data_IF_613620678447
#
_entry.id   IF_613620678447
#
_cell.length_a   1.000
_cell.length_b   1.000
_cell.length_c   1.000
_cell.angle_alpha   90.00
_cell.angle_beta   90.00
_cell.angle_gamma   90.00
#
_symmetry.space_group_name_H-M   'P 1'
#
loop_
_entity.id
_entity.type
_entity.pdbx_description
1 polymer ?
#
# COMPACT_ATOMS: atom_id res chain seq x y z
N UNK A 1 -8.85 -26.98 22.89
CA UNK A 1 -7.21 -27.47 22.72
C UNK A 1 -7.04 -29.02 23.14
N UNK A 2 -7.28 -29.08 24.82
CA UNK A 2 -7.29 -30.09 25.53
C UNK A 2 -8.65 -30.70 24.92
N UNK A 3 -9.54 -30.74 24.81
CA UNK A 3 -10.68 -31.42 24.13
C UNK A 3 -10.36 -31.82 22.94
N UNK A 4 -9.54 -31.40 21.96
CA UNK A 4 -9.32 -31.67 20.92
C UNK A 4 -8.32 -33.26 20.76
N UNK A 5 -7.51 -32.94 21.63
CA UNK A 5 -6.41 -33.96 22.09
C UNK A 5 -7.10 -34.92 22.99
N UNK A 6 -8.41 -35.00 23.66
CA UNK A 6 -8.90 -35.93 24.32
C UNK A 6 -9.41 -37.09 23.10
N UNK A 7 -10.71 -36.00 22.17
CA UNK A 7 -10.99 -37.42 20.97
C UNK A 7 -9.71 -37.76 20.51
N UNK A 8 -8.90 -37.07 20.06
CA UNK A 8 -8.02 -38.39 19.26
C UNK A 8 -7.20 -39.40 20.16
N UNK A 9 -6.93 -39.33 21.28
CA UNK A 9 -6.34 -40.49 22.25
C UNK A 9 -7.66 -41.41 22.21
N UNK A 10 -9.24 -40.92 22.46
CA UNK A 10 -10.34 -41.84 22.90
C UNK A 10 -10.30 -42.68 20.90
N UNK A 11 -10.37 -42.05 20.03
CA UNK A 11 -10.06 -42.73 18.88
C UNK A 11 -9.17 -43.80 18.77
N UNK A 12 -7.76 -43.38 19.20
CA UNK A 12 -6.84 -44.20 18.95
C UNK A 12 -6.67 -45.38 20.29
N UNK A 13 -7.38 -45.05 20.93
CA UNK A 13 -7.55 -46.31 22.27
C UNK A 13 -8.80 -47.47 21.85
N UNK A 14 -9.77 -46.89 21.12
CA UNK A 14 -10.92 -47.58 20.55
C UNK A 14 -10.31 -47.96 19.28
N UNK A 15 -9.84 -47.71 18.69
CA UNK A 15 -9.20 -48.69 17.37
C UNK A 15 -7.65 -49.97 18.08
N UNK A 16 -7.51 -49.35 19.28
CA UNK A 16 -6.61 -50.17 19.48
C UNK A 16 -7.29 -51.71 20.08
N UNK A 17 -8.71 -51.12 20.86
CA UNK A 17 -9.25 -51.91 21.64
C UNK A 17 -9.91 -53.27 20.43
N UNK A 18 -10.00 -52.28 19.30
CA UNK A 18 -10.74 -53.25 18.07
C UNK A 18 -9.38 -54.08 17.16
N UNK A 19 -8.32 -54.07 18.43
CA UNK A 19 -6.83 -55.22 17.56
C UNK A 19 -6.31 -54.11 16.57
N UNK A 20 -6.56 -52.65 16.43
CA UNK A 20 -5.24 -52.18 15.68
C UNK A 20 -3.92 -51.86 16.58
N UNK A 21 -3.18 -51.46 15.47
CA UNK A 21 -1.65 -51.36 16.42
C UNK A 21 -1.25 -50.01 16.54
N UNK A 22 -1.02 -49.62 17.57
CA UNK A 22 -0.91 -48.27 18.08
C UNK A 22 -0.52 -47.40 17.07
N UNK A 23 1.20 -48.14 15.96
CA UNK A 23 1.39 -46.66 15.45
C UNK A 23 0.76 -46.73 13.99
N UNK A 24 0.00 -47.31 13.48
CA UNK A 24 -0.57 -47.40 12.68
C UNK A 24 -2.35 -46.99 12.71
N UNK A 25 -2.74 -46.76 14.25
CA UNK A 25 -3.55 -45.79 14.65
C UNK A 25 -3.65 -44.61 14.66
N UNK A 26 -2.22 -44.34 15.45
CA UNK A 26 -1.81 -42.80 15.46
C UNK A 26 -1.68 -42.34 14.39
N UNK A 27 -0.98 -42.97 13.10
CA UNK A 27 -0.74 -42.42 11.67
C UNK A 27 -2.03 -41.56 10.63
N UNK A 28 -2.85 -43.37 11.01
CA UNK A 28 -4.33 -42.48 10.83
C UNK A 28 -5.06 -40.97 11.29
N UNK A 29 -4.78 -41.35 12.50
CA UNK A 29 -5.27 -40.22 13.54
C UNK A 29 -4.16 -38.40 13.26
N UNK A 30 -3.54 -38.68 12.26
CA UNK A 30 -2.61 -37.52 11.61
C UNK A 30 -1.53 -37.03 12.60
N UNK A 31 -1.23 -38.11 13.52
CA UNK A 31 -0.15 -37.47 14.57
C UNK A 31 1.00 -38.72 14.56
N UNK A 32 2.08 -38.57 15.03
CA UNK A 32 3.33 -39.49 15.53
C UNK A 32 3.13 -39.98 16.92
N UNK A 33 3.04 -41.46 16.62
CA UNK A 33 3.58 -41.93 18.28
C UNK A 33 4.27 -41.24 19.11
N UNK A 34 5.14 -40.51 19.23
CA UNK A 34 5.80 -39.74 20.14
C UNK A 34 4.97 -38.63 20.39
N UNK A 35 3.93 -38.04 19.95
CA UNK A 35 2.94 -36.93 19.90
C UNK A 35 1.99 -37.56 21.30
N UNK A 36 1.83 -38.89 20.41
CA UNK A 36 0.58 -39.91 21.29
C UNK A 36 0.75 -40.22 22.74
N UNK A 37 2.24 -40.35 23.10
CA UNK A 37 2.90 -40.76 24.00
C UNK A 37 3.01 -39.73 25.21
N UNK A 38 3.54 -38.39 24.19
CA UNK A 38 3.42 -36.85 25.95
C UNK A 38 1.74 -36.52 25.57
N UNK A 39 0.60 -37.04 25.23
CA UNK A 39 -0.16 -36.44 25.16
C UNK A 39 -1.24 -37.42 26.12
N UNK A 40 -0.71 -38.51 26.12
CA UNK A 40 -1.16 -39.73 26.83
C UNK A 40 -0.17 -40.49 27.66
N UNK A 41 -0.13 -40.55 28.85
CA UNK A 41 0.83 -40.73 29.95
C UNK A 41 0.30 -41.57 31.37
N UNK A 42 0.66 -42.56 31.70
CA UNK A 42 0.13 -43.49 32.66
C UNK A 42 -1.15 -43.54 33.02
N UNK A 43 -2.11 -44.18 31.89
CA UNK A 43 -3.55 -43.51 31.89
C UNK A 43 -4.17 -42.15 31.63
N UNK A 44 -3.43 -41.31 31.39
CA UNK A 44 -4.01 -39.96 32.00
C UNK A 44 -3.24 -38.69 30.75
N UNK A 45 -4.66 -38.34 29.83
CA UNK A 45 -4.47 -37.22 29.32
C UNK A 45 -3.95 -35.97 29.69
N UNK A 46 -2.50 -35.78 29.42
CA UNK A 46 -1.45 -34.75 29.73
C UNK A 46 -2.06 -33.49 29.15
N UNK A 47 -2.51 -31.94 30.01
CA UNK A 47 -2.67 -30.87 30.02
C UNK A 47 -0.99 -30.25 28.76
N UNK A 48 -1.86 -29.07 28.68
CA UNK A 48 -0.52 -28.54 27.69
C UNK A 48 0.43 -27.35 28.76
N UNK A 49 1.75 -27.94 29.01
CA UNK A 49 2.09 -27.04 29.65
C UNK A 49 2.72 -26.05 29.51
N UNK A 50 2.90 -25.93 28.47
CA UNK A 50 3.60 -24.60 27.33
C UNK A 50 3.24 -23.03 28.12
N UNK A 51 1.93 -23.06 28.48
CA UNK A 51 1.32 -21.87 29.62
C UNK A 51 1.95 -21.49 30.52
N UNK A 52 2.03 -22.30 30.83
CA UNK A 52 2.20 -22.78 32.66
C UNK A 52 3.92 -22.63 32.77
N UNK A 53 4.96 -23.17 31.57
CA UNK A 53 6.06 -23.29 31.70
C UNK A 53 6.86 -21.45 32.02
N UNK A 54 6.79 -21.60 33.58
CA UNK A 54 7.73 -20.28 33.39
C UNK A 54 9.28 -20.56 33.13
N UNK A 55 9.58 -19.56 32.07
CA UNK A 55 10.76 -19.32 31.44
C UNK A 55 12.11 -19.65 32.33
N UNK A 56 13.25 -20.44 32.44
CA UNK A 56 14.09 -20.39 33.17
C UNK A 56 14.94 -18.75 32.82
N UNK A 57 15.10 -18.49 33.56
CA UNK A 57 16.23 -16.76 33.36
C UNK A 57 17.27 -17.06 32.81
N UNK A 58 17.53 -16.41 31.99
CA UNK A 58 18.98 -16.60 30.94
C UNK A 58 20.15 -16.33 31.83
N UNK A 59 20.92 -17.13 32.56
CA UNK A 59 22.15 -16.58 32.56
C UNK A 59 23.01 -14.99 32.65
N UNK A 60 22.83 -14.99 31.28
CA UNK A 60 23.32 -13.59 30.74
C UNK A 60 22.32 -12.58 30.43
N UNK A 61 20.69 -12.33 31.73
CA UNK A 61 19.99 -11.68 31.61
C UNK A 61 20.46 -10.13 32.65
N UNK A 62 21.05 -8.74 31.97
CA UNK A 62 21.32 -8.21 32.65
C UNK A 62 20.49 -7.64 33.86
N UNK A 63 21.36 -7.88 35.00
CA UNK A 63 20.34 -7.27 36.66
C UNK A 63 19.76 -6.13 36.30
N UNK A 64 18.74 -5.79 37.94
CA UNK A 64 18.59 -4.51 38.13
C UNK A 64 19.28 -3.42 37.60
N UNK A 65 20.61 -3.15 38.81
CA UNK A 65 21.74 -2.48 38.93
C UNK A 65 22.16 -2.25 37.29
N UNK A 66 23.04 -3.08 36.67
CA UNK A 66 22.98 -2.98 35.28
C UNK A 66 22.17 -2.40 34.34
N UNK A 67 20.98 -2.21 34.27
CA UNK A 67 19.61 -2.00 33.79
C UNK A 67 20.00 -0.66 34.14
N UNK A 68 19.77 -0.23 35.10
CA UNK A 68 19.58 1.32 36.31
C UNK A 68 21.23 1.78 35.82
N UNK A 69 22.05 1.20 35.41
CA UNK A 69 23.30 1.88 35.20
C UNK A 69 23.39 2.57 33.75
N UNK A 70 22.16 1.62 32.72
CA UNK A 70 22.75 1.80 31.56
C UNK A 70 21.39 3.01 31.29
N UNK A 71 20.45 3.09 31.77
CA UNK A 71 19.55 4.17 32.25
C UNK A 71 20.10 5.50 32.36
N UNK A 72 20.55 5.32 33.68
CA UNK A 72 21.66 6.34 34.83
C UNK A 72 22.12 7.51 33.38
N UNK A 73 23.59 6.57 32.63
CA UNK A 73 24.55 7.35 31.32
C UNK A 73 23.56 7.55 30.44
N UNK A 74 22.42 7.03 30.33
CA UNK A 74 21.93 7.55 28.97
C UNK A 74 21.33 8.94 28.81
N UNK A 75 20.68 9.23 30.49
CA UNK A 75 20.56 10.47 30.62
C UNK A 75 21.43 11.56 31.21
N UNK A 76 22.71 11.15 31.19
CA UNK A 76 23.38 11.99 31.05
C UNK A 76 23.45 13.61 30.40
N UNK A 77 23.54 14.57 30.23
CA UNK A 77 23.42 15.79 29.50
C UNK A 77 24.13 15.36 28.12
N UNK A 78 25.56 14.63 28.37
CA UNK A 78 26.15 14.60 27.40
C UNK A 78 25.56 13.52 26.22
N UNK A 79 24.86 12.58 26.87
CA UNK A 79 24.34 11.17 25.81
C UNK A 79 22.88 11.33 25.68
N UNK A 80 21.94 12.39 26.51
CA UNK A 80 20.46 12.42 26.22
C UNK A 80 20.23 12.86 24.88
N UNK A 81 20.54 13.18 24.12
CA UNK A 81 19.80 13.54 22.59
C UNK A 81 20.58 12.68 21.80
N UNK A 82 21.85 11.43 21.53
CA UNK A 82 22.56 10.90 20.93
C UNK A 82 21.37 9.13 21.31
N UNK A 83 21.39 8.46 20.24
CA UNK A 83 21.19 7.28 19.85
C UNK A 83 22.22 5.91 21.36
N UNK A 84 21.69 5.13 20.70
CA UNK A 84 22.22 4.07 21.64
C UNK A 84 23.38 3.92 21.01
N UNK A 85 23.09 3.34 19.26
CA UNK A 85 24.42 3.10 18.35
C UNK A 85 26.07 4.29 18.49
N UNK A 86 25.86 5.45 19.07
CA UNK A 86 26.55 6.90 19.43
C UNK A 86 27.05 6.15 20.56
N UNK A 87 26.41 5.87 21.87
CA UNK A 87 26.43 5.75 23.04
C UNK A 87 27.33 4.85 23.53
N UNK A 88 27.29 3.85 22.85
CA UNK A 88 27.91 2.96 23.26
C UNK A 88 29.47 2.73 22.60
N UNK A 89 29.98 3.41 21.46
CA UNK A 89 31.14 3.30 21.16
C UNK A 89 31.99 4.14 22.16
N UNK A 90 31.21 5.72 21.96
CA UNK A 90 32.01 6.93 23.19
C UNK A 90 32.25 6.02 24.77
N UNK A 91 31.10 5.44 25.18
CA UNK A 91 31.61 4.46 26.64
C UNK A 91 33.11 3.76 26.40
N UNK A 92 32.71 2.78 25.06
CA UNK A 92 34.31 1.86 24.81
C UNK A 92 35.42 2.82 24.38
N UNK A 93 35.46 3.90 23.82
CA UNK A 93 36.56 5.04 24.06
C UNK A 93 37.04 5.23 25.60
N UNK A 94 36.12 5.40 26.55
CA UNK A 94 36.28 5.78 27.99
C UNK A 94 36.39 4.63 28.62
N UNK A 95 36.96 2.99 27.97
CA UNK A 95 37.10 1.95 28.55
C UNK A 95 35.71 1.73 28.90
N UNK A 96 34.39 2.12 29.44
CA UNK A 96 33.41 1.41 29.98
C UNK A 96 32.57 0.47 29.13
N UNK A 97 32.48 -0.72 29.63
CA UNK A 97 31.25 -1.25 28.96
C UNK A 97 30.01 -1.15 29.58
N UNK A 98 29.06 -1.38 29.75
CA UNK A 98 27.52 -1.48 30.21
C UNK A 98 26.54 -2.48 29.53
N UNK A 99 26.96 -2.62 28.35
CA UNK A 99 26.24 -4.02 27.66
C UNK A 99 26.66 -3.36 25.71
N UNK A 100 25.77 -4.69 25.38
CA UNK A 100 26.02 -4.04 23.40
C UNK A 100 24.73 -3.21 23.45
N UNK A 101 24.96 -2.61 22.25
CA UNK A 101 23.95 -1.68 21.86
C UNK A 101 22.65 -2.28 21.72
N UNK A 102 22.18 -3.25 21.44
CA UNK A 102 21.22 -3.77 21.23
C UNK A 102 20.37 -4.35 23.21
N UNK A 103 21.46 -4.45 24.16
CA UNK A 103 21.31 -3.82 25.41
C UNK A 103 20.30 -3.00 25.77
N UNK A 104 21.44 -1.88 25.44
CA UNK A 104 20.65 -0.59 25.38
C UNK A 104 19.30 0.15 24.63
N UNK A 105 19.24 -0.31 23.30
CA UNK A 105 17.84 0.31 22.71
C UNK A 105 17.02 -1.10 23.66
N UNK A 106 17.00 -2.46 24.31
CA UNK A 106 15.93 -3.19 25.19
C UNK A 106 15.45 -2.43 26.24
N UNK A 107 16.81 -2.07 27.29
CA UNK A 107 16.46 -1.22 28.39
C UNK A 107 15.85 0.04 28.01
N UNK A 108 16.16 0.96 27.03
CA UNK A 108 15.49 2.06 26.74
C UNK A 108 14.08 1.92 26.32
N UNK A 109 14.30 1.31 25.62
CA UNK A 109 12.49 1.00 25.05
C UNK A 109 11.76 0.60 26.17
N UNK A 110 12.12 -0.29 27.02
CA UNK A 110 11.25 -0.57 28.53
C UNK A 110 11.18 0.34 29.52
N UNK A 111 12.13 0.92 29.09
CA UNK A 111 12.04 2.57 29.67
C UNK A 111 11.13 3.42 29.19
N UNK A 112 10.62 3.18 28.09
CA UNK A 112 9.79 4.37 27.07
C UNK A 112 11.07 5.18 26.63
N UNK A 113 12.37 5.46 26.69
CA UNK A 113 13.16 6.80 26.74
C UNK A 113 13.49 6.29 25.83
N UNK A 114 13.28 5.65 24.13
CA UNK A 114 13.72 5.36 23.09
C UNK A 114 13.49 6.09 22.13
N UNK A 115 12.23 6.58 21.70
CA UNK A 115 11.59 7.80 21.15
C UNK A 115 12.41 9.11 21.69
N UNK A 116 12.06 9.86 20.69
CA UNK A 116 12.91 11.51 20.78
C UNK A 116 13.76 11.86 21.54
N UNK A 117 15.04 11.24 21.56
CA UNK A 117 16.31 11.56 22.09
C UNK A 117 17.15 12.56 21.62
N UNK A 118 16.38 13.07 20.48
CA UNK A 118 16.95 14.07 19.29
C UNK A 118 15.86 15.07 19.27
N UNK A 119 16.44 16.00 18.42
CA UNK A 119 15.37 17.08 18.16
C UNK A 119 14.17 16.76 17.72
N UNK A 120 14.01 15.44 16.86
CA UNK A 120 12.88 14.30 15.97
C UNK A 120 11.23 14.74 17.21
N UNK A 121 10.81 15.06 16.36
CA UNK A 121 9.04 15.33 17.22
C UNK A 121 8.74 14.09 17.07
N UNK A 122 7.78 13.84 18.23
CA UNK A 122 6.86 12.67 18.33
C UNK A 122 5.92 13.14 16.65
N UNK A 123 6.09 11.16 16.22
CA UNK A 123 5.24 11.26 15.05
C UNK A 123 3.71 12.15 15.30
N UNK A 124 3.33 13.05 14.54
CA UNK A 124 2.67 14.10 14.53
C UNK A 124 1.15 13.28 14.51
N UNK A 125 0.01 12.85 14.94
CA UNK A 125 -1.69 12.07 14.49
C UNK A 125 -1.45 12.98 13.08
N UNK A 126 -1.59 12.08 12.31
CA UNK A 126 -1.47 12.28 11.03
C UNK A 126 -2.82 12.00 10.59
N UNK A 127 -3.68 13.08 10.06
CA UNK A 127 -5.32 12.77 9.60
C UNK A 127 -5.10 12.10 8.83
N UNK A 128 -6.66 11.01 8.68
CA UNK A 128 -6.58 9.92 7.98
C UNK A 128 -7.09 10.84 6.50
N UNK A 129 -6.50 10.00 5.32
CA UNK A 129 -6.76 11.17 3.70
C UNK A 129 -8.19 10.59 3.63
N UNK A 130 -8.74 11.93 2.79
CA UNK A 130 -9.87 11.87 2.43
C UNK A 130 -10.61 10.66 1.56
N UNK A 131 -11.11 9.76 1.52
CA UNK A 131 -11.48 9.04 0.90
C UNK A 131 -12.58 9.13 0.05
N UNK A 132 -12.33 8.87 -1.06
CA UNK A 132 -13.92 9.17 -2.19
C UNK A 132 -13.40 7.42 -2.80
N UNK A 133 -14.99 6.98 -3.02
CA UNK A 133 -15.16 6.21 -4.11
C UNK A 133 -16.20 6.46 -4.85
N UNK A 134 -15.35 5.97 -6.38
CA UNK A 134 -16.17 6.05 -8.08
C UNK A 134 -16.94 4.68 -7.90
N UNK A 135 -17.55 4.78 -8.44
CA UNK A 135 -18.86 3.63 -8.55
C UNK A 135 -19.05 3.78 -10.34
N UNK A 136 -18.58 4.86 -10.95
CA UNK A 136 -18.73 5.62 -12.69
C UNK A 136 -17.52 6.48 -12.65
N UNK A 137 -17.36 6.44 -14.08
CA UNK A 137 -16.95 7.31 -15.06
C UNK A 137 -17.40 8.65 -14.74
N UNK A 138 -16.26 9.34 -14.59
CA UNK A 138 -16.59 11.26 -14.28
C UNK A 138 -17.11 11.47 -12.70
N UNK A 139 -16.84 10.50 -11.92
CA UNK A 139 -17.53 10.83 -10.68
C UNK A 139 -16.20 11.05 -9.42
N UNK A 140 -15.37 10.77 -9.85
CA UNK A 140 -13.69 11.42 -9.35
C UNK A 140 -12.52 11.65 -10.48
N UNK A 141 -11.72 12.27 -10.25
CA UNK A 141 -10.66 12.90 -11.40
C UNK A 141 -9.52 13.34 -10.28
N UNK A 142 -8.63 12.52 -10.66
CA UNK A 142 -7.47 13.30 -9.75
C UNK A 142 -6.14 13.59 -10.85
N UNK A 143 -5.77 14.61 -10.38
CA UNK A 143 -5.24 16.21 -11.64
C UNK A 143 -3.79 15.97 -11.16
N UNK A 144 -2.38 16.29 -12.04
CA UNK A 144 -1.38 16.97 -11.16
C UNK A 144 -0.51 17.66 -12.61
N UNK A 145 0.23 18.02 -12.09
CA UNK A 145 1.78 18.67 -12.89
C UNK A 145 2.32 17.91 -12.92
N UNK A 146 3.42 17.83 -14.04
CA UNK A 146 4.18 16.98 -14.14
C UNK A 146 5.23 18.14 -14.88
N UNK A 147 6.64 17.75 -15.05
CA UNK A 147 8.02 18.58 -15.57
C UNK A 147 8.21 17.89 -17.09
N UNK A 148 8.21 18.10 -17.97
CA UNK A 148 8.60 17.72 -19.33
C UNK A 148 10.04 18.55 -19.49
N UNK A 149 11.16 17.47 -19.53
CA UNK A 149 12.65 18.14 -19.84
C UNK A 149 12.71 18.84 -21.36
N UNK A 150 13.12 20.13 -21.19
CA UNK A 150 13.88 20.69 -22.28
C UNK A 150 14.90 19.56 -22.66
N UNK A 151 15.40 20.14 -24.24
CA UNK A 151 16.87 19.94 -24.79
C UNK A 151 17.94 20.72 -23.97
N UNK A 152 17.13 22.05 -23.29
CA UNK A 152 18.38 23.09 -22.78
C UNK A 152 18.25 22.49 -20.95
N UNK A 153 19.42 22.22 -20.28
CA UNK A 153 19.44 22.22 -18.79
C UNK A 153 18.77 23.02 -18.04
N UNK A 154 18.03 22.87 -16.90
CA UNK A 154 17.08 23.62 -16.29
C UNK A 154 15.99 24.38 -16.89
N UNK A 155 15.42 23.98 -18.15
CA UNK A 155 14.32 24.17 -18.73
C UNK A 155 13.47 23.47 -18.62
N UNK A 156 12.13 23.34 -18.65
CA UNK A 156 11.03 22.32 -18.45
C UNK A 156 9.59 23.04 -19.20
N UNK A 157 9.33 22.32 -19.71
CA UNK A 157 7.36 22.39 -19.88
C UNK A 157 6.80 21.84 -18.98
N UNK A 158 5.39 21.94 -18.75
CA UNK A 158 4.89 21.73 -17.84
C UNK A 158 3.30 21.03 -18.18
N UNK A 159 3.22 19.78 -17.88
CA UNK A 159 2.37 19.24 -18.42
C UNK A 159 1.19 18.92 -17.39
N UNK A 160 0.04 19.46 -17.55
CA UNK A 160 -1.53 19.28 -16.60
C UNK A 160 -1.95 18.06 -17.17
N UNK A 161 -2.74 17.39 -16.31
CA UNK A 161 -3.18 16.05 -16.28
C UNK A 161 -4.02 15.59 -15.62
N UNK A 162 -5.21 15.21 -16.34
CA UNK A 162 -6.60 14.93 -15.64
C UNK A 162 -6.90 13.16 -16.13
N UNK A 163 -6.70 12.94 -15.11
CA UNK A 163 -7.60 11.21 -15.28
C UNK A 163 -9.15 10.95 -14.23
N UNK A 164 -9.45 10.25 -14.65
CA UNK A 164 -10.77 9.83 -14.06
C UNK A 164 -10.23 8.55 -13.52
N UNK A 165 -10.35 8.68 -12.38
CA UNK A 165 -9.62 6.92 -11.45
C UNK A 165 -10.76 6.01 -11.68
N UNK A 166 -12.05 5.90 -12.14
CA UNK A 166 -12.80 4.78 -11.82
C UNK A 166 -12.18 4.36 -13.65
N UNK A 167 -12.07 4.44 -14.56
CA UNK A 167 -11.22 4.12 -15.68
C UNK A 167 -10.48 4.29 -16.31
N UNK A 168 -9.51 5.08 -15.53
CA UNK A 168 -8.34 5.06 -15.63
C UNK A 168 -8.05 5.83 -16.61
N UNK A 169 -8.95 6.89 -17.53
CA UNK A 169 -9.00 7.30 -18.90
C UNK A 169 -8.32 8.45 -18.58
N UNK A 170 -7.55 9.50 -19.36
CA UNK A 170 -6.63 10.35 -19.35
C UNK A 170 -8.17 11.43 -20.01
N UNK A 171 -8.94 12.52 -18.80
CA UNK A 171 -9.75 12.98 -19.38
C UNK A 171 -9.49 14.51 -20.02
N UNK A 172 -8.19 15.05 -19.76
CA UNK A 172 -7.61 15.82 -20.25
C UNK A 172 -6.26 16.05 -19.51
N UNK A 173 -5.28 16.76 -20.95
CA UNK A 173 -4.04 17.47 -20.66
C UNK A 173 -3.83 18.69 -21.70
N UNK A 174 -2.82 19.28 -20.80
CA UNK A 174 -2.43 20.42 -21.42
C UNK A 174 -0.70 20.78 -21.25
N UNK A 175 0.39 21.09 -21.86
CA UNK A 175 1.46 21.70 -21.99
C UNK A 175 1.41 23.18 -22.45
N UNK A 176 2.41 23.52 -20.90
CA UNK A 176 2.47 25.01 -21.09
C UNK A 176 4.62 25.28 -20.85
N UNK A 177 4.56 26.59 -21.08
CA UNK A 177 5.80 26.91 -20.24
C UNK A 177 5.89 27.15 -19.12
N UNK A 178 4.73 27.55 -18.69
CA UNK A 178 4.88 27.80 -16.94
C UNK A 178 3.62 27.33 -16.54
N UNK A 179 3.55 27.03 -14.60
CA UNK A 179 2.63 27.01 -14.01
C UNK A 179 1.84 28.24 -13.43
N UNK A 180 0.23 27.71 -13.94
CA UNK A 180 -0.59 28.94 -13.55
C UNK A 180 -2.30 28.05 -13.45
N UNK A 181 -2.38 28.69 -12.33
CA UNK A 181 -4.01 28.46 -11.71
C UNK A 181 -5.03 28.61 -13.14
N UNK A 182 -4.79 29.52 -13.16
CA UNK A 182 -5.64 30.11 -15.02
C UNK A 182 -5.86 28.70 -16.24
N UNK A 183 -4.60 28.19 -16.37
CA UNK A 183 -4.34 27.43 -17.30
C UNK A 183 -5.52 26.04 -17.00
N UNK A 184 -5.11 25.46 -15.57
CA UNK A 184 -5.89 24.71 -15.09
C UNK A 184 -7.33 25.11 -14.96
N UNK A 185 -7.66 25.68 -14.42
CA UNK A 185 -9.45 26.52 -14.29
C UNK A 185 -9.98 26.10 -15.81
N UNK A 186 -9.42 27.05 -17.22
CA UNK A 186 -9.67 26.56 -18.17
C UNK A 186 -9.83 25.06 -18.51
N UNK A 187 -8.77 24.84 -18.17
CA UNK A 187 -8.45 22.90 -18.60
C UNK A 187 -9.34 22.12 -17.96
N UNK A 188 -10.05 22.30 -16.87
CA UNK A 188 -11.21 21.80 -16.02
C UNK A 188 -12.17 21.73 -16.48
N UNK A 189 -12.65 23.07 -17.03
CA UNK A 189 -14.21 23.13 -17.83
C UNK A 189 -14.39 22.54 -19.54
N UNK A 190 -12.98 23.14 -19.91
CA UNK A 190 -12.62 21.77 -21.52
C UNK A 190 -12.66 20.50 -20.91
N UNK A 191 -12.40 19.97 -20.06
CA UNK A 191 -12.60 18.32 -19.97
C UNK A 191 -13.84 18.18 -19.61
N UNK A 192 -14.41 19.42 -18.48
CA UNK A 192 -15.87 18.78 -18.21
C UNK A 192 -16.70 19.05 -19.68
N UNK A 193 -17.29 20.17 -20.25
CA UNK A 193 -17.55 20.26 -21.45
C UNK A 193 -17.46 18.50 -22.41
N UNK A 194 -16.18 18.63 -22.64
CA UNK A 194 -15.54 17.44 -23.63
C UNK A 194 -16.30 15.73 -23.04
N UNK A 195 -16.36 15.36 -21.61
CA UNK A 195 -17.14 14.64 -20.75
C UNK A 195 -18.18 14.53 -20.93
N UNK A 196 -19.13 15.63 -21.19
CA UNK A 196 -20.33 15.90 -20.84
C UNK A 196 -20.84 15.50 -19.73
N UNK A 197 -20.16 16.31 -18.58
CA UNK A 197 -20.48 16.04 -17.21
C UNK A 197 -20.34 17.22 -15.97
N UNK A 198 -20.65 18.43 -17.42
CA UNK A 198 -21.28 19.66 -16.47
C UNK A 198 -22.51 18.64 -15.79
N UNK A 199 -22.60 19.87 -14.30
CA UNK A 199 -23.22 19.27 -13.62
C UNK A 199 -24.22 18.63 -12.94
N UNK A 200 -22.48 17.89 -13.20
CA UNK A 200 -23.18 16.48 -12.09
C UNK A 200 -22.03 16.29 -11.12
N UNK A 201 -21.69 15.94 -10.08
CA UNK A 201 -21.05 15.45 -9.09
C UNK A 201 -20.20 14.90 -8.90
N UNK A 202 -18.73 15.95 -9.55
CA UNK A 202 -17.30 15.51 -9.08
C UNK A 202 -16.47 16.18 -8.52
N UNK A 203 -15.54 14.85 -8.00
CA UNK A 203 -14.80 15.30 -6.72
C UNK A 203 -13.42 15.68 -7.58
N UNK A 204 -12.38 16.61 -7.49
CA UNK A 204 -11.59 16.72 -8.06
C UNK A 204 -10.02 16.75 -6.95
N UNK A 205 -9.42 15.18 -6.62
CA UNK A 205 -8.26 15.54 -6.11
C UNK A 205 -7.07 15.94 -6.84
N UNK A 206 -6.53 16.40 -5.84
CA UNK A 206 -4.69 17.15 -6.59
C UNK A 206 -4.04 16.73 -5.42
N UNK A 207 -2.79 17.27 -5.73
CA UNK A 207 -1.84 17.59 -4.82
C UNK A 207 -1.87 19.50 -3.74
N UNK A 208 -1.44 19.18 -2.90
CA UNK A 208 -0.98 20.96 -2.28
C UNK A 208 -0.21 21.71 -3.15
N UNK A 209 -0.07 21.81 -4.45
CA UNK A 209 0.34 22.47 -5.56
C UNK A 209 0.20 23.79 -5.12
N UNK A 210 1.16 25.11 -5.74
CA UNK A 210 0.65 26.44 -5.59
C UNK A 210 -0.72 26.47 -6.83
N UNK A 211 -0.21 26.33 -8.09
CA UNK A 211 -1.43 25.77 -9.02
C UNK A 211 -2.94 25.15 -8.59
N UNK A 212 -2.67 24.70 -7.74
CA UNK A 212 -3.84 23.34 -7.45
C UNK A 212 -5.15 24.11 -6.39
N UNK A 213 -4.05 24.86 -5.23
CA UNK A 213 -4.65 26.07 -4.71
C UNK A 213 -4.94 27.58 -4.83
N UNK A 214 -4.90 27.69 -5.98
CA UNK A 214 -4.97 28.93 -6.56
C UNK A 214 -6.00 29.86 -6.25
N UNK A 215 -6.76 30.85 -6.26
CA UNK A 215 -7.91 31.38 -5.92
C UNK A 215 -9.01 30.88 -7.31
N UNK A 216 -7.91 31.63 -8.56
CA UNK A 216 -8.89 31.23 -9.80
C UNK A 216 -8.87 29.66 -9.95
N UNK A 217 -8.63 28.59 -9.40
CA UNK A 217 -8.89 27.64 -10.09
C UNK A 217 -9.77 27.01 -8.53
N UNK A 218 -9.72 27.32 -7.25
CA UNK A 218 -10.99 27.41 -6.46
C UNK A 218 -12.35 28.27 -6.97
N UNK A 219 -12.75 28.78 -7.34
CA UNK A 219 -13.39 30.14 -7.80
C UNK A 219 -13.83 28.91 -9.07
N UNK A 220 -13.33 28.85 -10.29
CA UNK A 220 -13.97 27.92 -10.98
C UNK A 220 -14.45 26.87 -10.11
N UNK A 221 -13.96 25.88 -9.42
CA UNK A 221 -14.59 24.46 -9.02
C UNK A 221 -15.97 24.67 -8.73
N UNK A 222 -15.92 25.89 -7.86
CA UNK A 222 -17.31 26.36 -7.21
C UNK A 222 -17.89 26.77 -7.99
N UNK A 223 -18.04 27.63 -9.77
CA UNK A 223 -18.44 27.71 -10.37
C UNK A 223 -19.14 26.23 -11.36
N UNK A 224 -18.30 25.16 -11.00
CA UNK A 224 -18.19 24.43 -12.25
C UNK A 224 -19.19 23.02 -11.41
N UNK A 225 -19.82 23.50 -9.93
CA UNK A 225 -20.25 22.80 -8.81
C UNK A 225 -18.94 21.46 -8.41
N UNK A 226 -17.60 21.50 -8.96
CA UNK A 226 -16.26 20.70 -8.18
C UNK A 226 -15.88 20.77 -7.02
N UNK A 227 -16.05 19.22 -6.54
CA UNK A 227 -15.68 19.26 -5.01
C UNK A 227 -14.36 19.15 -5.02
N UNK A 228 -13.40 20.38 -4.47
CA UNK A 228 -12.10 20.55 -4.29
C UNK A 228 -11.62 18.79 -3.22
N UNK A 229 -10.71 18.05 -3.59
CA UNK A 229 -10.24 16.90 -2.61
C UNK A 229 -8.00 17.54 -2.41
N UNK A 230 -7.97 17.08 -1.59
CA UNK A 230 -6.41 18.17 -1.44
C UNK A 230 -5.66 16.16 -0.49
N UNK A 231 -4.66 16.04 -1.28
CA UNK A 231 -3.32 15.47 -0.32
C UNK A 231 -3.34 16.04 0.82
N UNK A 232 -3.20 14.79 2.13
CA UNK A 232 -2.31 15.69 3.33
C UNK A 232 -1.02 16.47 3.37
N UNK A 233 -0.71 17.24 4.03
CA UNK A 233 0.53 18.42 3.72
C UNK A 233 1.70 17.12 3.89
N UNK A 234 2.65 17.26 2.92
CA UNK A 234 3.77 16.76 2.99
C UNK A 234 3.86 15.28 2.60
N UNK A 235 2.55 14.53 1.99
CA UNK A 235 2.17 13.26 1.97
C UNK A 235 2.36 12.83 0.49
N UNK A 236 2.69 12.16 -0.10
CA UNK A 236 3.40 12.24 -1.29
C UNK A 236 2.37 11.21 -2.20
N UNK A 237 1.99 10.19 -1.16
CA UNK A 237 1.09 8.87 -1.30
C UNK A 237 -0.08 9.17 -1.66
N UNK A 238 -0.89 10.24 -1.63
CA UNK A 238 -2.37 10.43 -1.54
C UNK A 238 -2.64 10.62 -2.55
N UNK A 239 -1.64 10.64 -3.79
CA UNK A 239 -2.63 10.73 -5.22
C UNK A 239 -1.76 10.15 -6.55
N UNK A 240 -2.09 8.40 -5.53
CA UNK A 240 -1.19 7.50 -6.28
C UNK A 240 -1.41 7.17 -7.77
N UNK A 241 -2.89 7.83 -8.37
CA UNK A 241 -3.54 7.63 -10.24
C UNK A 241 -2.73 8.61 -10.55
N UNK A 242 -2.11 9.65 -10.29
CA UNK A 242 -1.39 10.39 -10.88
C UNK A 242 -0.07 10.36 -10.90
N UNK A 243 0.88 9.70 -9.95
CA UNK A 243 2.17 9.37 -9.93
C UNK A 243 2.54 7.78 -10.60
N UNK A 244 1.24 7.23 -11.17
CA UNK A 244 1.35 6.22 -11.49
C UNK A 244 1.72 6.21 -13.19
N UNK A 245 0.55 7.36 -13.15
CA UNK A 245 0.31 7.66 -14.67
C UNK A 245 1.62 8.39 -15.01
N UNK A 246 1.80 9.40 -14.76
CA UNK A 246 3.52 10.10 -14.62
C UNK A 246 4.75 9.12 -15.25
N UNK A 247 4.51 7.88 -13.77
CA UNK A 247 5.44 6.73 -14.22
C UNK A 247 5.42 5.67 -16.08
N UNK A 248 4.24 5.53 -16.12
CA UNK A 248 3.96 5.25 -17.21
C UNK A 248 4.41 5.57 -18.49
N UNK A 249 4.07 7.01 -18.37
CA UNK A 249 4.69 8.39 -19.19
C UNK A 249 5.99 8.49 -19.66
N UNK A 250 6.48 8.44 -18.34
CA UNK A 250 8.67 8.85 -18.19
C UNK A 250 9.02 7.47 -18.76
N UNK A 251 8.67 6.16 -18.44
CA UNK A 251 9.29 5.02 -18.57
C UNK A 251 8.99 4.38 -20.22
N UNK A 252 7.89 5.28 -20.92
CA UNK A 252 7.83 4.40 -22.19
C UNK A 252 8.98 4.83 -23.48
N UNK A 253 9.06 3.60 -24.37
CA UNK A 253 10.65 3.89 -24.51
C UNK A 253 10.75 4.45 -25.67
N UNK A 254 9.34 5.46 -26.27
CA UNK A 254 9.73 6.73 -26.93
C UNK A 254 9.70 7.75 -26.85
N UNK A 255 10.10 7.81 -25.04
CA UNK A 255 10.28 9.24 -24.39
C UNK A 255 11.81 9.77 -24.72
N UNK A 256 12.04 10.87 -25.11
CA UNK A 256 12.87 11.41 -25.55
C UNK A 256 13.72 11.87 -24.16
N UNK A 257 14.81 10.79 -24.41
CA UNK A 257 16.21 10.81 -23.13
C UNK A 257 16.31 12.03 -23.35
N UNK A 258 17.05 13.04 -24.62
CA UNK A 258 17.49 14.23 -24.37
C UNK A 258 17.06 15.45 -24.10
N UNK A 259 14.96 15.10 -23.65
CA UNK A 259 14.37 15.94 -23.47
C UNK A 259 13.51 16.75 -25.10
N UNK A 260 12.70 17.45 -25.02
CA UNK A 260 11.72 18.05 -26.24
C UNK A 260 12.23 19.45 -27.04
N UNK A 261 12.77 19.45 -27.88
CA UNK A 261 13.15 20.72 -28.66
C UNK A 261 12.15 21.69 -29.00
N UNK A 262 10.98 21.70 -28.59
CA UNK A 262 10.06 22.91 -28.40
C UNK A 262 9.42 22.03 -27.66
N UNK A 263 8.13 23.76 -27.45
CA UNK A 263 6.70 23.23 -26.78
C UNK A 263 5.88 22.36 -27.50
N UNK A 264 6.04 22.72 -29.27
CA UNK A 264 5.32 21.78 -29.95
C UNK A 264 5.59 20.40 -30.31
N UNK A 265 6.36 20.09 -30.40
CA UNK A 265 7.16 18.61 -29.74
C UNK A 265 6.65 17.51 -28.75
N UNK A 266 6.90 18.72 -27.77
CA UNK A 266 6.20 18.10 -26.08
C UNK A 266 4.60 18.03 -26.30
N UNK A 267 3.84 19.09 -26.94
CA UNK A 267 2.41 18.60 -26.97
C UNK A 267 2.08 17.23 -27.88
N UNK A 268 3.13 17.24 -29.64
CA UNK A 268 2.67 16.62 -29.85
C UNK A 268 2.94 14.96 -29.85
N UNK A 269 4.02 14.78 -28.66
CA UNK A 269 4.27 13.98 -27.82
C UNK A 269 3.05 13.20 -26.82
N UNK A 270 2.75 14.26 -26.36
CA UNK A 270 1.56 14.10 -25.11
C UNK A 270 0.13 13.57 -25.46
N UNK A 271 -0.19 14.80 -27.02
CA UNK A 271 -1.57 13.92 -27.60
C UNK A 271 -1.22 12.06 -28.24
N UNK A 272 -0.16 12.20 -28.76
CA UNK A 272 0.28 10.46 -29.08
C UNK A 272 0.32 9.42 -27.80
N UNK A 273 0.85 9.57 -26.55
CA UNK A 273 0.75 9.38 -25.76
C UNK A 273 -0.49 9.13 -24.85
N UNK A 274 -1.18 10.09 -24.73
CA UNK A 274 -2.73 10.03 -24.50
C UNK A 274 -3.59 9.34 -25.18
N UNK A 275 -3.80 8.80 -26.67
CA UNK A 275 -4.36 8.53 -27.58
C UNK A 275 -3.66 7.09 -27.67
N UNK A 276 -2.79 6.40 -27.26
CA UNK A 276 -1.89 4.89 -27.13
C UNK A 276 -2.86 5.12 -25.76
N UNK A 277 -2.43 5.40 -24.83
CA UNK A 277 -3.38 5.22 -23.60
C UNK A 277 -4.49 5.04 -23.20
N UNK A 278 -5.05 5.78 -23.65
CA UNK A 278 -6.75 5.87 -23.87
C UNK A 278 -7.19 4.30 -24.55
N UNK A 279 -6.46 4.38 -25.58
CA UNK A 279 -6.83 3.02 -26.51
C UNK A 279 -6.57 2.49 -26.69
N UNK A 280 -5.21 2.20 -26.63
CA UNK A 280 -4.44 1.14 -26.85
C UNK A 280 -3.13 0.45 -25.44
N UNK A 281 -3.32 0.92 -24.60
CA UNK A 281 -2.60 0.36 -23.39
C UNK A 281 -3.56 -0.42 -22.73
N UNK A 282 -3.28 -1.42 -22.28
CA UNK A 282 -3.88 -2.61 -21.84
C UNK A 282 -3.38 -2.77 -20.23
N UNK A 283 -4.22 -1.81 -19.92
CA UNK A 283 -4.26 -1.52 -17.94
C UNK A 283 -4.07 -3.01 -17.06
N UNK A 284 -2.98 -2.92 -16.12
CA UNK A 284 -2.90 -4.31 -15.34
C UNK A 284 -4.52 -4.17 -14.54
N UNK A 285 -4.45 -3.51 -13.44
CA UNK A 285 -5.76 -2.94 -13.01
C UNK A 285 -7.03 -2.57 -13.24
N UNK A 286 -7.32 -2.84 -15.15
CA UNK A 286 -8.96 -3.25 -15.47
C UNK A 286 -8.70 -4.35 -16.11
N UNK A 287 -8.17 -5.72 -15.95
CA UNK A 287 -8.48 -6.51 -16.08
C UNK A 287 -7.65 -7.02 -17.31
N UNK A 288 -6.56 -6.08 -18.31
CA UNK A 288 -6.06 -5.59 -19.52
C UNK A 288 -7.35 -5.26 -20.30
N UNK A 289 -8.18 -4.44 -19.77
CA UNK A 289 -9.22 -3.76 -21.15
C UNK A 289 -8.24 -2.59 -21.05
N UNK A 290 -8.86 -1.35 -22.05
CA UNK A 290 -8.77 0.15 -22.20
C UNK A 290 -8.94 0.90 -21.49
N UNK A 291 -8.47 1.87 -21.13
CA UNK A 291 -9.15 2.94 -20.34
C UNK A 291 -10.40 3.37 -21.04
N UNK A 292 -10.04 3.85 -22.46
CA UNK A 292 -11.62 4.10 -22.73
C UNK A 292 -12.71 2.92 -22.89
N UNK A 293 -12.27 1.80 -22.78
CA UNK A 293 -13.18 0.83 -23.14
C UNK A 293 -13.75 0.92 -21.50
N UNK A 294 -12.88 0.76 -20.36
CA UNK A 294 -13.74 0.62 -19.29
C UNK A 294 -14.85 2.12 -19.45
N UNK A 295 -13.91 3.31 -19.68
CA UNK A 295 -15.00 4.19 -19.58
C UNK A 295 -16.44 4.10 -20.27
N UNK A 296 -16.27 3.89 -21.73
CA UNK A 296 -17.78 3.44 -22.10
C UNK A 296 -18.25 2.12 -21.83
N UNK A 297 -18.07 1.71 -20.54
CA UNK A 297 -18.43 0.77 -20.06
C UNK A 297 -18.72 -0.61 -21.01
N UNK A 298 -17.78 -0.71 -22.02
CA UNK A 298 -17.17 -1.97 -22.85
C UNK A 298 -16.50 -2.98 -22.17
N UNK A 299 -16.14 -2.79 -20.75
CA UNK A 299 -14.74 -3.65 -20.12
C UNK A 299 -16.39 -4.77 -20.05
N UNK A 300 -17.07 -4.77 -19.73
CA UNK A 300 -18.05 -6.19 -18.83
C UNK A 300 -18.30 -7.12 -20.22
N UNK A 301 -18.46 -6.52 -21.31
CA UNK A 301 -18.88 -7.77 -22.60
C UNK A 301 -17.31 -8.45 -22.64
N UNK A 302 -16.40 -7.40 -23.21
CA UNK A 302 -15.46 -7.37 -23.08
C UNK A 302 -14.55 -8.56 -22.26
N UNK A 303 -14.65 -8.73 -21.15
CA UNK A 303 -14.08 -9.89 -20.17
C UNK A 303 -15.24 -10.80 -20.27
N UNK A 304 -16.37 -10.71 -20.57
CA UNK A 304 -17.08 -11.76 -20.24
C UNK A 304 -16.65 -12.86 -21.51
N UNK A 305 -16.58 -11.69 -23.00
CA UNK A 305 -16.04 -13.09 -24.08
C UNK A 305 -14.43 -13.82 -23.90
N UNK A 306 -14.10 -13.16 -22.91
CA UNK A 306 -12.46 -13.01 -23.00
C UNK A 306 -12.48 -14.45 -22.02
N UNK A 307 -13.56 -14.84 -20.77
CA UNK A 307 -13.95 -15.63 -20.22
C UNK A 307 -14.33 -16.73 -21.38
N UNK A 308 -15.40 -16.66 -21.45
CA UNK A 308 -15.99 -18.00 -22.70
C UNK A 308 -14.77 -18.34 -23.52
N UNK A 309 -13.83 -17.73 -24.10
CA UNK A 309 -13.15 -17.96 -24.78
C UNK A 309 -11.75 -19.12 -24.06
N UNK A 310 -11.44 -18.46 -23.04
CA UNK A 310 -10.70 -18.98 -21.99
C UNK A 310 -11.85 -20.87 -21.65
N UNK A 311 -12.92 -20.27 -21.26
CA UNK A 311 -13.32 -21.73 -20.74
C UNK A 311 -13.22 -22.72 -21.91
N UNK A 312 -13.27 -22.65 -23.43
CA UNK A 312 -13.37 -23.38 -24.17
C UNK A 312 -12.06 -23.88 -24.43
N UNK A 313 -11.17 -22.90 -24.57
CA UNK A 313 -9.72 -23.58 -24.54
C UNK A 313 -9.50 -24.60 -23.64
N UNK A 314 -9.78 -24.34 -22.13
CA UNK A 314 -9.58 -25.08 -20.95
C UNK A 314 -10.67 -26.49 -21.24
N UNK A 315 -11.20 -26.74 -21.45
CA UNK A 315 -12.76 -27.67 -21.82
C UNK A 315 -11.87 -28.83 -22.88
N UNK A 316 -11.28 -27.76 -24.07
CA UNK A 316 -10.85 -28.65 -25.23
C UNK A 316 -9.12 -29.26 -24.66
N UNK A 317 -8.66 -29.26 -24.17
CA UNK A 317 -6.85 -29.43 -23.30
C UNK A 317 -7.10 -29.57 -21.87
N UNK A 318 -7.94 -29.73 -21.07
CA UNK A 318 -7.77 -29.77 -19.59
C UNK A 318 -6.72 -29.90 -18.79
N UNK A 319 -6.09 -30.57 -20.04
CA UNK A 319 -4.36 -31.25 -18.92
C UNK A 319 -3.14 -30.19 -19.02
N UNK A 320 -3.58 -28.63 -19.75
CA UNK A 320 -2.77 -27.67 -19.62
C UNK A 320 -3.37 -26.36 -18.53
N UNK A 321 -4.20 -27.16 -18.01
CA UNK A 321 -4.74 -25.79 -16.78
C UNK A 321 -4.72 -26.58 -15.11
N UNK A 322 -3.92 -26.52 -14.25
CA UNK A 322 -3.58 -26.62 -13.15
C UNK A 322 -4.86 -26.16 -12.31
N UNK A 323 -5.23 -24.77 -12.64
CA UNK A 323 -6.44 -24.32 -11.76
C UNK A 323 -7.68 -23.61 -12.43
N UNK A 324 -8.20 -22.86 -12.33
CA UNK A 324 -9.39 -22.48 -12.86
C UNK A 324 -8.86 -21.42 -13.97
N UNK A 325 -9.75 -21.01 -15.03
CA UNK A 325 -9.12 -19.93 -15.76
C UNK A 325 -8.77 -18.41 -15.45
N UNK A 326 -8.03 -17.44 -15.72
CA UNK A 326 -7.82 -16.05 -15.20
C UNK A 326 -8.93 -15.60 -15.24
N UNK A 327 -8.98 -14.88 -14.07
CA UNK A 327 -10.26 -13.97 -13.65
C UNK A 327 -10.44 -12.53 -14.51
N UNK A 328 -11.56 -12.85 -15.38
CA UNK A 328 -12.11 -12.03 -16.28
C UNK A 328 -13.77 -11.14 -15.64
N UNK A 329 -13.31 -11.36 -14.46
CA UNK A 329 -14.78 -10.46 -13.83
C UNK A 329 -14.32 -9.06 -13.97
N UNK A 330 -15.38 -7.87 -13.91
CA UNK A 330 -15.06 -6.49 -14.42
C UNK A 330 -14.38 -5.93 -12.65
N UNK A 331 -14.04 -4.54 -12.74
CA UNK A 331 -13.18 -4.36 -11.94
C UNK A 331 -14.37 -3.65 -11.14
N UNK A 332 -14.77 -3.82 -9.74
CA UNK A 332 -16.01 -2.58 -8.98
C UNK A 332 -15.93 -1.61 -8.91
N UNK A 333 -16.39 -1.09 -8.04
CA UNK A 333 -16.09 0.78 -7.43
C UNK A 333 -14.52 0.69 -7.11
N UNK A 334 -14.26 1.87 -7.42
CA UNK A 334 -12.43 2.12 -7.24
C UNK A 334 -12.58 3.20 -6.12
N UNK A 335 -11.08 3.41 -5.22
CA UNK A 335 -11.30 4.02 -4.04
C UNK A 335 -10.32 4.83 -4.42
N UNK A 336 -10.11 5.67 -3.97
CA UNK A 336 -8.84 6.79 -3.97
C UNK A 336 -8.88 6.69 -2.30
N UNK A 337 -7.21 6.40 -1.81
CA UNK A 337 -7.25 6.36 -0.34
C UNK A 337 -8.16 5.86 0.40
N UNK A 338 -8.01 4.29 0.03
CA UNK A 338 -8.50 3.50 0.71
C UNK A 338 -8.52 3.37 2.51
N UNK A 339 -9.19 3.56 3.55
CA UNK A 339 -9.24 3.30 4.37
C UNK A 339 -8.15 2.00 5.09
N UNK A 340 -7.73 1.92 5.95
CA UNK A 340 -6.50 0.75 6.39
C UNK A 340 -7.16 -0.31 7.44
N UNK A 341 -8.47 -1.00 6.90
CA UNK A 341 -9.12 -1.74 7.66
C UNK A 341 -8.47 -2.48 9.03
N UNK A 342 -6.93 -2.33 8.91
CA UNK A 342 -5.80 -3.40 9.92
C UNK A 342 -5.77 -1.70 11.45
N UNK A 343 -5.97 -0.91 11.44
CA UNK A 343 -6.54 0.74 12.39
C UNK A 343 -7.12 0.47 13.42
N UNK A 344 -8.38 -0.33 12.17
CA UNK A 344 -9.58 -0.22 13.17
C UNK A 344 -9.89 -1.42 14.69
N UNK A 345 -8.61 -2.11 14.63
CA UNK A 345 -8.66 -3.10 15.29
C UNK A 345 -7.75 -3.04 16.55
N UNK A 346 -6.80 -1.53 17.11
CA UNK A 346 -5.70 -1.48 17.67
C UNK A 346 -6.98 -0.08 18.79
N UNK A 347 -8.33 0.10 18.30
CA UNK A 347 -8.39 1.59 19.48
C UNK A 347 -10.16 0.70 20.15
N UNK A 348 -10.07 -0.19 19.75
CA UNK A 348 -11.04 -1.34 20.66
C UNK A 348 -10.40 -2.31 21.82
N UNK A 349 -9.30 -2.19 22.15
CA UNK A 349 -8.80 -2.84 23.04
C UNK A 349 -7.90 -1.53 24.45
N UNK A 350 -8.37 -0.41 24.31
CA UNK A 350 -8.01 -0.05 25.29
C UNK A 350 -8.77 0.78 26.32
#
# INVERSE_FOLDING_TARGET
>A
MIAERGKIVSLIQEAQTSGARLDRSCQEAGICLRTYRRWYRDGLLQGDLRPVRVGVEPTNKLSSEEREAIVSVANEPEYASLPPSQIVPVLLDQGVYLGSESSFYRVLKACEQLNHRGRSQAPKNTHQPTSFTATGPNEVWSWDITYLASTVRGLFYYLYLFEDIFSRKIVGYEVHEQESGERAAELIQRCMLREQCMNQPLVLHADNGAPMKSLTMKAKMEELGVLPSYSRPRVSNDNPFSESLFRTLKYRPEWPSSGFATLADARDWVQRFSFWYNTKHRHSKLNFVTPAQRHAGQDRELLKRRKEVLEAAKAANPSRWSRGVRNCEPVGPVTLNPENQNQSLVENVA
#
